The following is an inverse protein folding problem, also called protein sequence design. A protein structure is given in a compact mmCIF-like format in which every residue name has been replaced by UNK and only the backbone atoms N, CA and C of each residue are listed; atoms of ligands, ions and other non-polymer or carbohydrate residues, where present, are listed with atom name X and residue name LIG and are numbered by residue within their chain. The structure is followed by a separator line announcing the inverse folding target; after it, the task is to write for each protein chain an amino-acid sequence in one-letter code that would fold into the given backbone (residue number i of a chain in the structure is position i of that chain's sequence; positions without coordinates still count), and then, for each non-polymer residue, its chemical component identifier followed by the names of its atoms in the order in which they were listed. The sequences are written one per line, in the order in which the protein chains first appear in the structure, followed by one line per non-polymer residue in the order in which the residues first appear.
data_IF_510231401915
#
_entry.id   IF_510231401915
#
_cell.length_a   1.000
_cell.length_b   1.000
_cell.length_c   1.000
_cell.angle_alpha   90.00
_cell.angle_beta   90.00
_cell.angle_gamma   90.00
#
_symmetry.space_group_name_H-M   'P 1'
#
loop_
_entity.id
_entity.type
_entity.pdbx_description
1 polymer ?
#
# COMPACT_ATOMS: atom_id res chain seq x y z
N UNK A 1 -24.37 19.14 22.15
CA UNK A 1 -23.38 18.41 20.98
C UNK A 1 -22.30 18.00 21.13
N UNK A 2 -21.96 16.76 20.87
CA UNK A 2 -20.75 16.18 20.80
C UNK A 2 -19.70 16.67 19.53
N UNK A 3 -18.78 17.33 20.43
CA UNK A 3 -17.89 17.77 19.07
C UNK A 3 -17.20 16.58 18.30
N UNK A 4 -17.32 15.94 16.96
CA UNK A 4 -16.85 15.16 16.41
C UNK A 4 -15.09 15.63 16.32
N UNK A 5 -14.53 15.21 16.95
CA UNK A 5 -12.64 15.35 16.39
C UNK A 5 -12.66 15.29 15.28
N UNK A 6 -11.57 15.25 14.34
CA UNK A 6 -11.07 15.01 13.49
C UNK A 6 -10.73 13.45 13.94
N UNK A 7 -10.76 12.55 12.82
CA UNK A 7 -10.00 10.98 13.16
C UNK A 7 -8.24 11.37 12.71
N UNK A 8 -7.48 10.90 13.41
CA UNK A 8 -5.70 10.64 12.85
C UNK A 8 -5.31 9.24 13.18
N UNK A 9 -4.12 9.02 11.90
CA UNK A 9 -3.71 7.85 12.07
C UNK A 9 -2.44 8.03 12.74
N UNK A 10 -1.95 6.35 13.62
CA UNK A 10 -1.07 6.44 13.98
C UNK A 10 -0.11 6.57 13.87
N UNK A 11 1.25 7.41 13.66
CA UNK A 11 2.67 7.15 13.32
C UNK A 11 3.90 6.27 14.41
N UNK A 12 3.90 5.28 13.30
CA UNK A 12 4.70 4.61 14.28
C UNK A 12 6.59 4.05 13.68
N UNK A 13 7.11 4.30 14.72
CA UNK A 13 8.38 3.90 14.20
C UNK A 13 8.78 2.96 13.00
N UNK A 14 9.57 2.90 12.18
CA UNK A 14 9.83 1.74 11.70
C UNK A 14 10.44 0.26 12.52
N UNK A 15 11.12 0.71 13.43
CA UNK A 15 12.13 0.37 14.50
C UNK A 15 11.34 -0.24 15.86
N UNK A 16 9.35 -0.02 15.77
CA UNK A 16 8.83 -0.53 16.40
C UNK A 16 8.34 -2.07 16.72
N UNK A 17 8.08 -2.13 17.56
CA UNK A 17 7.64 -4.04 17.45
C UNK A 17 6.77 -4.09 16.78
N UNK A 18 6.67 -4.93 15.98
CA UNK A 18 5.47 -5.10 14.54
C UNK A 18 3.94 -5.29 14.91
N UNK A 19 4.23 -5.64 16.07
CA UNK A 19 2.65 -5.60 16.61
C UNK A 19 1.89 -4.12 16.67
N UNK A 20 2.61 -3.25 17.47
CA UNK A 20 2.17 -1.92 17.11
C UNK A 20 1.38 -1.49 15.79
N UNK A 21 1.97 -2.03 14.79
CA UNK A 21 1.63 -1.87 13.73
C UNK A 21 0.13 -2.55 13.12
N UNK A 22 0.30 -3.99 13.58
CA UNK A 22 -0.92 -4.74 13.52
C UNK A 22 -1.99 -3.97 14.09
N UNK A 23 -1.57 -3.63 15.56
CA UNK A 23 -2.84 -3.05 16.19
C UNK A 23 -3.18 -1.33 15.62
N UNK A 24 -2.25 -0.89 15.12
CA UNK A 24 -3.06 -0.01 14.22
C UNK A 24 -3.46 -0.28 12.94
N UNK A 25 -3.51 -1.18 12.43
CA UNK A 25 -4.25 -1.79 10.67
C UNK A 25 -5.15 -2.43 11.07
N UNK A 26 -5.77 -3.13 12.38
CA UNK A 26 -6.34 -3.80 12.73
C UNK A 26 -7.58 -2.96 13.08
N UNK A 27 -7.82 -1.92 14.08
CA UNK A 27 -8.27 -0.60 14.35
C UNK A 27 -8.68 0.59 13.61
N UNK A 28 -7.78 0.94 13.38
CA UNK A 28 -7.83 2.63 12.32
C UNK A 28 -7.87 1.92 10.85
N UNK A 29 -7.76 1.03 10.09
CA UNK A 29 -7.79 0.33 9.08
C UNK A 29 -6.08 0.96 8.30
N UNK A 30 -5.42 1.64 8.93
CA UNK A 30 -4.42 1.81 8.59
C UNK A 30 -3.18 2.27 9.36
N UNK A 31 -2.00 2.79 9.08
CA UNK A 31 -1.04 3.32 9.99
C UNK A 31 0.32 4.19 9.03
N UNK A 32 0.85 5.46 9.65
CA UNK A 32 2.04 5.74 9.24
C UNK A 32 2.90 5.45 9.91
N UNK A 33 3.87 4.62 8.74
CA UNK A 33 5.44 4.20 8.87
C UNK A 33 6.61 5.47 8.86
N UNK A 34 7.22 5.75 10.36
CA UNK A 34 7.74 7.36 10.12
C UNK A 34 9.15 6.22 9.46
N UNK A 35 10.50 6.78 9.02
CA UNK A 35 11.68 6.82 8.72
C UNK A 35 12.07 5.33 8.10
N UNK A 36 10.73 4.76 7.46
CA UNK A 36 10.73 3.64 6.54
C UNK A 36 12.11 3.56 5.65
N UNK A 37 12.43 4.25 4.98
CA UNK A 37 13.52 4.36 3.79
C UNK A 37 14.47 5.86 4.39
N UNK A 38 15.66 5.97 4.04
CA UNK A 38 16.64 6.92 4.03
C UNK A 38 15.61 8.37 2.92
N UNK A 39 16.37 9.68 3.24
CA UNK A 39 16.35 10.41 2.08
C UNK A 39 17.42 9.97 0.77
N UNK A 40 18.05 9.52 1.15
CA UNK A 40 19.18 9.19 -0.13
C UNK A 40 18.35 7.88 -0.33
N UNK A 41 17.71 6.71 0.00
CA UNK A 41 17.23 5.74 -0.70
C UNK A 41 15.98 6.64 -1.54
N UNK A 42 15.09 7.61 -1.05
CA UNK A 42 13.57 8.33 -1.63
C UNK A 42 14.14 9.17 -2.92
N UNK A 43 15.69 9.95 -2.78
CA UNK A 43 16.09 10.14 -3.45
C UNK A 43 16.72 9.65 -5.60
N UNK A 44 17.37 8.19 -4.44
CA UNK A 44 17.47 7.48 -5.32
C UNK A 44 16.45 7.13 -6.44
N UNK A 45 15.47 6.39 -5.29
CA UNK A 45 14.39 5.82 -6.36
C UNK A 45 13.87 7.07 -7.17
N UNK A 46 13.41 8.22 -7.12
CA UNK A 46 12.84 9.34 -7.56
C UNK A 46 13.67 9.75 -8.70
N UNK A 47 14.66 9.07 -8.75
CA UNK A 47 15.68 9.59 -10.13
C UNK A 47 16.06 8.53 -10.72
N UNK A 48 15.32 7.54 -10.35
CA UNK A 48 15.43 6.04 -11.27
C UNK A 48 14.02 5.62 -12.07
N UNK A 49 13.23 6.51 -11.07
CA UNK A 49 11.68 6.15 -11.52
C UNK A 49 11.43 7.75 -12.80
N UNK A 50 12.06 8.66 -12.14
CA UNK A 50 11.89 9.92 -13.41
C UNK A 50 12.03 9.58 -15.01
N UNK A 51 12.73 9.32 -15.64
CA UNK A 51 12.47 9.00 -16.75
C UNK A 51 11.43 8.12 -17.63
N UNK A 52 10.62 7.09 -16.38
CA UNK A 52 9.33 6.46 -16.81
C UNK A 52 8.43 7.29 -16.56
N UNK A 53 8.69 8.51 -15.96
CA UNK A 53 6.99 9.09 -15.43
C UNK A 53 6.66 9.98 -16.31
N UNK A 54 7.90 11.04 -16.79
CA UNK A 54 8.68 11.92 -17.77
C UNK A 54 8.05 11.56 -19.17
N UNK A 55 8.14 10.32 -19.58
CA UNK A 55 7.71 9.59 -21.03
C UNK A 55 6.24 8.92 -21.05
N UNK A 56 5.58 8.81 -19.76
CA UNK A 56 3.92 8.22 -20.01
C UNK A 56 3.28 9.33 -20.77
N UNK A 57 2.98 8.29 -21.57
CA UNK A 57 1.19 8.75 -22.89
C UNK A 57 0.10 9.06 -22.06
N UNK A 58 -0.39 10.14 -21.96
CA UNK A 58 -1.30 10.66 -20.70
C UNK A 58 -2.37 10.24 -22.08
N UNK A 59 -2.90 9.80 -23.06
CA UNK A 59 -4.08 9.45 -23.82
C UNK A 59 -4.88 9.35 -23.80
N UNK A 60 -4.21 8.16 -22.48
CA UNK A 60 -5.49 6.97 -22.49
C UNK A 60 -6.64 6.77 -20.97
N UNK A 61 -5.98 8.06 -20.21
CA UNK A 61 -6.47 7.80 -18.43
C UNK A 61 -7.89 8.07 -18.13
N UNK A 62 -8.71 7.37 -18.34
CA UNK A 62 -10.10 7.27 -17.29
C UNK A 62 -9.99 7.21 -16.06
N UNK A 63 -8.80 6.79 -15.68
CA UNK A 63 -8.63 6.17 -14.07
C UNK A 63 -7.94 7.27 -12.74
N UNK A 64 -7.41 7.82 -13.80
CA UNK A 64 -6.35 9.31 -13.01
C UNK A 64 -6.75 10.40 -13.50
N UNK A 65 -6.43 11.75 -12.88
CA UNK A 65 -6.25 12.80 -13.94
C UNK A 65 -4.92 13.14 -14.81
N UNK A 66 -5.26 13.74 -16.06
CA UNK A 66 -4.38 14.23 -17.28
C UNK A 66 -3.13 14.03 -16.55
N UNK A 67 -2.82 15.09 -15.14
CA UNK A 67 -1.72 15.94 -14.68
C UNK A 67 -0.88 14.55 -13.61
N UNK A 68 -1.76 13.74 -13.35
CA UNK A 68 -1.27 12.30 -12.74
C UNK A 68 -0.74 11.41 -13.66
N UNK A 69 0.95 11.35 -13.31
CA UNK A 69 1.85 10.42 -13.96
C UNK A 69 1.97 8.96 -13.16
N UNK A 70 2.51 7.88 -13.90
CA UNK A 70 2.35 6.79 -13.53
C UNK A 70 3.62 5.87 -14.24
N UNK A 71 4.21 5.09 -13.48
CA UNK A 71 5.09 4.10 -13.82
C UNK A 71 4.80 2.92 -13.10
N UNK A 72 4.51 1.95 -14.24
CA UNK A 72 3.28 0.89 -14.04
C UNK A 72 4.51 -0.52 -13.72
N UNK A 73 5.56 -0.21 -13.85
CA UNK A 73 6.63 -0.96 -14.26
C UNK A 73 7.54 -0.88 -12.41
N UNK A 74 6.85 -0.16 -11.49
CA UNK A 74 7.57 0.35 -10.66
C UNK A 74 9.08 -0.44 -9.79
N UNK A 75 9.01 -1.91 -9.50
CA UNK A 75 9.93 -2.43 -8.85
C UNK A 75 11.36 -3.19 -9.91
N UNK A 76 10.60 -2.95 -11.07
CA UNK A 76 11.19 -2.64 -12.31
C UNK A 76 12.32 -1.98 -12.87
N UNK A 77 12.22 -0.73 -13.21
CA UNK A 77 12.34 0.59 -13.05
C UNK A 77 13.31 1.22 -11.91
N UNK A 78 12.63 0.41 -10.30
CA UNK A 78 13.58 1.15 -9.21
C UNK A 78 14.19 -0.46 -8.26
N UNK A 79 15.89 -0.52 -8.56
CA UNK A 79 16.19 -1.31 -7.86
C UNK A 79 16.03 -0.67 -6.39
N UNK A 80 16.62 0.79 -6.05
CA UNK A 80 16.05 0.82 -5.15
C UNK A 80 14.85 0.40 -4.10
N UNK A 81 13.92 1.13 -4.84
CA UNK A 81 12.69 0.53 -3.82
C UNK A 81 11.92 -0.58 -4.17
N UNK A 82 12.71 -1.32 -4.95
CA UNK A 82 12.51 -2.93 -4.67
C UNK A 82 13.66 -3.73 -3.79
N UNK A 83 14.64 -3.22 -3.26
CA UNK A 83 15.17 -3.44 -2.75
C UNK A 83 15.41 -3.21 -0.59
N UNK A 84 15.11 -1.87 -0.89
CA UNK A 84 15.05 -1.64 0.02
C UNK A 84 13.11 -1.28 0.75
N UNK A 85 12.60 -1.05 -0.11
CA UNK A 85 10.98 -1.13 0.33
C UNK A 85 10.45 -1.99 0.22
N UNK A 86 10.11 -2.85 -0.80
CA UNK A 86 9.59 -4.47 -1.05
C UNK A 86 10.06 -5.32 -0.14
N UNK A 87 11.65 -5.18 -0.22
CA UNK A 87 12.33 -6.54 0.60
C UNK A 87 12.10 -6.63 2.20
N UNK A 88 11.68 -5.05 2.32
CA UNK A 88 11.88 -4.93 4.10
C UNK A 88 11.35 -5.79 4.83
N UNK A 89 12.25 -6.15 6.10
CA UNK A 89 11.37 -7.34 6.49
C UNK A 89 10.04 -6.98 7.30
N UNK A 90 10.29 -6.08 8.01
CA UNK A 90 8.76 -5.63 8.39
C UNK A 90 7.82 -5.31 7.37
N UNK A 91 7.48 -4.80 6.12
CA UNK A 91 6.53 -5.50 5.46
C UNK A 91 6.52 -7.06 4.61
N UNK A 92 7.76 -7.37 4.33
CA UNK A 92 7.10 -8.97 4.74
C UNK A 92 6.54 -9.81 5.43
N UNK A 93 6.63 -9.12 6.89
CA UNK A 93 6.06 -9.83 7.68
C UNK A 93 4.40 -9.36 7.82
N UNK A 94 4.34 -7.71 7.93
CA UNK A 94 3.21 -7.47 7.75
C UNK A 94 2.20 -8.06 6.86
N UNK A 95 2.74 -8.50 6.02
CA UNK A 95 2.39 -8.83 4.54
C UNK A 95 1.37 -10.43 5.15
N UNK A 96 2.63 -11.40 5.38
CA UNK A 96 2.49 -12.73 6.04
C UNK A 96 1.56 -12.68 7.01
N UNK A 97 1.52 -11.78 7.95
CA UNK A 97 0.37 -11.81 9.07
C UNK A 97 -1.32 -11.54 8.15
N UNK A 98 -1.16 -10.34 7.56
CA UNK A 98 -2.35 -9.49 7.27
C UNK A 98 -3.12 -10.79 5.86
N UNK A 99 -2.36 -11.78 4.97
CA UNK A 99 -2.61 -12.30 4.07
C UNK A 99 -2.40 -13.48 3.72
N UNK A 100 -1.58 -14.08 4.32
CA UNK A 100 -1.19 -15.89 4.47
C UNK A 100 -2.33 -16.12 5.01
N UNK A 101 -3.11 -17.13 4.04
CA UNK A 101 -4.21 -18.27 4.40
C UNK A 101 -3.26 -19.70 4.14
N UNK A 102 -4.17 -20.49 5.01
CA UNK A 102 -3.84 -22.11 5.22
C UNK A 102 -5.03 -22.50 4.98
N UNK A 103 -5.13 -23.26 3.26
CA UNK A 103 -6.12 -23.93 2.68
C UNK A 103 -6.20 -25.02 2.74
N UNK A 104 -7.22 -26.30 2.89
CA UNK A 104 -7.49 -27.49 2.34
C UNK A 104 -6.98 -28.18 0.90
N UNK A 105 -6.39 -28.33 0.46
CA UNK A 105 -6.43 -29.15 -1.43
C UNK A 105 -6.70 -30.67 -1.04
N UNK A 106 -7.73 -31.14 -1.62
CA UNK A 106 -7.63 -32.50 -2.28
C UNK A 106 -7.36 -32.97 -2.93
N UNK A 107 -6.26 -33.77 -3.63
CA UNK A 107 -5.40 -34.54 -4.06
C UNK A 107 -6.08 -35.91 -4.11
N UNK A 108 -7.15 -36.60 -4.86
CA UNK A 108 -7.73 -37.63 -4.76
C UNK A 108 -8.41 -38.08 -3.19
N UNK A 109 -8.14 -38.78 -2.56
CA UNK A 109 -9.00 -39.53 -1.32
C UNK A 109 -7.50 -38.56 -0.49
N UNK A 110 -6.35 -38.15 -0.82
CA UNK A 110 -5.39 -37.56 -0.47
C UNK A 110 -5.85 -35.93 0.09
N UNK A 111 -5.91 -35.63 1.41
CA UNK A 111 -5.91 -34.10 1.96
C UNK A 111 -4.87 -33.55 2.20
N UNK A 112 -4.48 -32.59 1.66
CA UNK A 112 -3.14 -31.90 2.33
C UNK A 112 -3.49 -30.23 2.38
N UNK A 113 -2.52 -29.40 3.34
CA UNK A 113 -2.46 -28.14 3.92
C UNK A 113 -1.35 -27.60 2.76
N UNK A 114 -2.00 -26.45 2.66
CA UNK A 114 -1.02 -25.62 1.14
C UNK A 114 -1.38 -24.26 2.23
N UNK A 115 -0.18 -23.74 2.30
CA UNK A 115 -0.02 -22.20 2.69
C UNK A 115 0.12 -21.48 1.10
N UNK A 116 -0.76 -20.38 1.16
CA UNK A 116 -0.73 -19.11 0.38
C UNK A 116 -0.11 -18.24 0.86
N UNK A 117 0.78 -17.70 0.28
CA UNK A 117 1.65 -16.62 0.59
C UNK A 117 1.53 -15.38 -0.01
N UNK A 118 1.62 -13.87 0.49
CA UNK A 118 1.00 -13.06 -0.19
C UNK A 118 1.76 -12.75 -1.59
N UNK A 119 0.76 -12.59 -2.43
CA UNK A 119 1.18 -12.14 -3.81
C UNK A 119 1.12 -10.55 -3.86
N UNK A 120 2.23 -10.09 -4.57
CA UNK A 120 1.85 -8.12 -4.69
C UNK A 120 0.74 -8.29 -6.02
N UNK A 121 -0.39 -7.94 -5.98
CA UNK A 121 -0.49 -7.62 -7.54
C UNK A 121 -0.22 -6.84 -8.21
N UNK A 122 -0.25 -5.37 -7.54
CA UNK A 122 0.45 -4.16 -8.35
C UNK A 122 1.30 -3.23 -7.13
N UNK A 123 2.03 -2.35 -8.07
CA UNK A 123 2.75 -1.59 -7.84
C UNK A 123 3.29 -0.62 -8.74
N UNK A 124 3.15 1.00 -8.08
CA UNK A 124 2.90 1.90 -9.31
C UNK A 124 3.71 3.02 -8.43
N UNK A 125 4.16 3.87 -9.22
CA UNK A 125 4.90 4.96 -9.26
C UNK A 125 4.25 6.12 -9.58
N UNK A 126 3.29 7.13 -8.23
CA UNK A 126 2.48 8.06 -8.96
C UNK A 126 2.96 9.53 -8.74
N UNK A 127 2.98 10.46 -9.87
CA UNK A 127 3.33 11.84 -9.72
C UNK A 127 2.05 12.46 -9.98
N UNK A 128 1.71 13.18 -8.92
CA UNK A 128 0.28 14.19 -8.82
C UNK A 128 0.89 15.65 -9.16
N UNK A 129 0.96 15.93 -10.56
CA UNK A 129 1.16 17.19 -11.29
C UNK A 129 0.42 18.26 -10.35
N UNK A 130 0.92 19.71 -10.40
CA UNK A 130 -0.01 20.53 -10.18
C UNK A 130 -1.19 20.92 -10.81
N UNK A 131 -2.54 21.06 -10.23
CA UNK A 131 -3.85 21.14 -11.01
C UNK A 131 -4.40 19.65 -10.71
N UNK A 132 -3.74 18.40 -10.26
CA UNK A 132 -4.61 17.53 -10.29
C UNK A 132 -5.57 17.35 -9.69
N UNK A 133 -6.79 16.81 -10.00
CA UNK A 133 -8.07 17.33 -9.14
C UNK A 133 -8.18 16.02 -8.37
N UNK A 134 -8.58 16.01 -7.14
CA UNK A 134 -8.15 14.87 -5.86
C UNK A 134 -9.63 13.77 -6.22
N UNK A 135 -8.65 12.33 -6.40
CA UNK A 135 -9.78 11.21 -6.55
C UNK A 135 -10.74 11.29 -5.51
N UNK A 136 -11.83 10.54 -6.14
CA UNK A 136 -12.82 10.59 -5.44
C UNK A 136 -12.48 9.25 -4.29
N UNK A 137 -13.55 9.38 -3.00
CA UNK A 137 -13.82 8.14 -2.55
C UNK A 137 -13.38 6.84 -2.69
N UNK A 138 -12.89 5.46 -2.34
CA UNK A 138 -12.85 4.55 -2.88
C UNK A 138 -12.21 3.60 -1.77
N UNK A 139 -12.31 2.42 -2.02
CA UNK A 139 -11.47 1.17 -1.36
C UNK A 139 -10.69 0.86 -2.43
N UNK A 140 -9.99 0.26 -2.13
CA UNK A 140 -8.45 -0.35 -3.05
C UNK A 140 -9.09 -1.63 -3.56
N UNK A 141 -9.65 -2.29 -2.69
CA UNK A 141 -10.19 -3.70 -3.83
C UNK A 141 -11.51 -3.49 -4.13
N UNK A 142 -12.11 -2.66 -4.70
CA UNK A 142 -12.76 -2.16 -5.70
C UNK A 142 -12.64 -3.63 -6.85
N UNK A 143 -11.10 -3.50 -7.35
CA UNK A 143 -10.66 -4.16 -8.53
C UNK A 143 -11.04 -5.38 -8.36
N UNK A 144 -11.16 -6.07 -7.22
CA UNK A 144 -11.78 -7.49 -6.92
C UNK A 144 -12.87 -7.77 -6.16
N UNK A 145 -13.91 -7.09 -6.73
CA UNK A 145 -15.66 -7.12 -6.28
C UNK A 145 -15.74 -7.30 -4.72
N UNK A 146 -14.66 -6.93 -3.88
CA UNK A 146 -15.18 -7.49 -2.74
C UNK A 146 -15.94 -6.76 -1.75
N UNK A 147 -16.92 -7.43 -1.32
CA UNK A 147 -18.26 -6.95 -0.74
C UNK A 147 -18.14 -6.99 1.04
N UNK A 148 -18.41 -5.61 1.43
CA UNK A 148 -18.07 -5.01 2.81
C UNK A 148 -19.13 -5.27 3.45
N UNK A 149 -19.17 -5.95 4.68
CA UNK A 149 -20.19 -6.32 5.67
C UNK A 149 -19.95 -4.99 6.65
N UNK A 150 -20.68 -4.51 7.24
CA UNK A 150 -20.35 -3.92 8.74
C UNK A 150 -19.33 -3.54 9.44
N UNK A 151 -18.17 -3.10 9.41
CA UNK A 151 -17.00 -3.61 10.28
C UNK A 151 -16.92 -2.77 11.77
N UNK A 152 -17.97 -2.03 11.70
CA UNK A 152 -18.25 -1.79 13.27
C UNK A 152 -18.92 -2.66 14.33
N UNK A 153 -19.15 -3.67 13.70
CA UNK A 153 -19.82 -5.05 14.81
C UNK A 153 -19.19 -5.70 14.79
N UNK A 154 -18.33 -6.19 13.52
CA UNK A 154 -17.27 -7.72 13.58
C UNK A 154 -16.15 -6.81 13.80
N UNK A 155 -15.61 -5.75 13.66
CA UNK A 155 -14.09 -5.20 13.83
C UNK A 155 -13.56 -5.51 12.50
N UNK A 156 -12.55 -5.47 12.52
CA UNK A 156 -11.20 -6.25 11.49
C UNK A 156 -12.08 -7.79 10.85
N UNK A 157 -12.59 -7.58 9.60
CA UNK A 157 -12.43 -9.31 8.83
C UNK A 157 -11.11 -9.01 8.59
N UNK A 158 -10.73 -10.55 8.37
CA UNK A 158 -9.41 -10.80 7.30
C UNK A 158 -10.16 -10.87 5.63
N UNK A 159 -9.85 -9.94 5.53
CA UNK A 159 -9.64 -9.27 4.28
C UNK A 159 -8.92 -9.37 3.70
N UNK A 160 -9.18 -10.59 2.02
CA UNK A 160 -7.95 -10.53 0.98
C UNK A 160 -7.73 -9.23 0.13
N UNK A 161 -6.06 -8.48 0.65
CA UNK A 161 -5.52 -7.58 0.93
C UNK A 161 -5.20 -6.22 1.49
N UNK A 162 -3.86 -6.19 1.62
CA UNK A 162 -3.08 -5.52 1.83
C UNK A 162 -2.79 -4.87 1.14
N UNK A 163 -3.28 -3.23 1.01
CA UNK A 163 -2.46 -2.15 -0.21
C UNK A 163 -2.00 -1.46 0.94
N UNK A 164 -0.37 -1.88 0.64
CA UNK A 164 0.56 -0.87 0.79
C UNK A 164 0.85 0.13 -0.56
N UNK A 165 0.50 1.73 -0.03
CA UNK A 165 0.93 2.60 -0.99
C UNK A 165 2.07 3.26 -0.68
N UNK A 166 3.03 3.03 -1.37
CA UNK A 166 4.52 3.77 -0.77
C UNK A 166 4.18 5.06 -1.58
N UNK A 167 3.83 6.36 -1.40
CA UNK A 167 3.71 7.61 -1.85
C UNK A 167 5.16 7.97 -1.56
N UNK A 168 6.34 8.11 -2.61
CA UNK A 168 7.54 9.24 -2.17
C UNK A 168 6.90 10.39 -2.86
N UNK A 169 6.23 11.14 -2.00
CA UNK A 169 6.17 12.78 -1.93
C UNK A 169 6.95 13.24 -1.33
N UNK A 170 8.21 14.67 -1.86
CA UNK A 170 7.80 15.90 -1.82
C UNK A 170 6.56 16.39 -1.94
N UNK A 171 6.21 17.38 -1.09
CA UNK A 171 5.51 17.40 -0.55
C UNK A 171 3.70 17.70 -1.60
N UNK A 172 2.99 16.98 -1.49
CA UNK A 172 1.34 16.71 -1.55
C UNK A 172 1.29 15.01 -1.37
N UNK A 173 -0.22 15.53 -0.61
CA UNK A 173 -0.74 14.23 0.50
C UNK A 173 -1.43 13.09 -0.92
N UNK A 174 -1.65 12.09 -0.40
CA UNK A 174 -2.15 10.52 -0.56
C UNK A 174 -1.34 9.70 0.47
N UNK A 175 -1.49 9.01 1.83
CA UNK A 175 -0.48 8.13 2.88
C UNK A 175 0.51 8.34 3.13
N UNK A 176 1.16 9.50 4.10
CA UNK A 176 1.85 10.06 4.54
C UNK A 176 2.79 9.68 5.31
N UNK A 177 4.05 9.00 4.20
CA UNK A 177 5.61 9.12 4.38
C UNK A 177 5.33 10.62 5.47
N UNK A 178 6.35 10.72 6.45
CA UNK A 178 6.50 12.13 7.18
C UNK A 178 7.96 11.56 7.20
N UNK A 179 8.88 12.13 6.44
CA UNK A 179 10.13 12.58 6.73
C UNK A 179 10.44 13.51 8.17
#
# INVERSE_FOLDING_TARGET
MVAISKPTLRCVPVNAPREEFIEAIKCDGGCICTNYVTIEDVTAANAEVKPFLDSENLTQAKLFPLETRRCNWFPWTSPTCREKVFMHPLYQELGEYFLSSIDLTWHDERCTYYTSHPLRSAALGIDVRPNAVGQRLHRDDKMYHTRHTDATRTGWAEMMGLVSMFPVSEPQLKTALRV
#
